data_IF_949737527735
#
_entry.id   IF_949737527735
#
_cell.length_a   1.000
_cell.length_b   1.000
_cell.length_c   1.000
_cell.angle_alpha   90.00
_cell.angle_beta   90.00
_cell.angle_gamma   90.00
#
_symmetry.space_group_name_H-M   'P 1'
#
loop_
_entity.id
_entity.type
_entity.pdbx_description
1 polymer ?
#
# COMPACT_ATOMS: atom_id res chain seq x y z
N UNK A 1 16.41 -29.66 42.84
CA UNK A 1 15.08 -29.34 41.62
C UNK A 1 15.63 -27.58 41.03
N UNK A 2 15.66 -28.03 39.91
CA UNK A 2 15.82 -26.69 38.84
C UNK A 2 14.44 -25.78 38.65
N UNK A 3 14.55 -24.90 39.49
CA UNK A 3 13.23 -23.58 39.49
C UNK A 3 13.31 -22.92 38.07
N UNK A 4 12.42 -23.27 37.75
CA UNK A 4 11.96 -22.97 35.75
C UNK A 4 11.53 -21.55 36.42
N UNK A 5 12.34 -20.46 35.78
CA UNK A 5 11.81 -19.24 35.46
C UNK A 5 11.12 -19.00 34.48
N UNK A 6 10.12 -18.60 34.74
CA UNK A 6 8.98 -18.33 33.59
C UNK A 6 9.59 -16.74 32.81
N UNK A 7 10.02 -17.45 31.87
CA UNK A 7 10.14 -16.02 30.66
C UNK A 7 9.16 -15.46 30.62
N UNK A 8 9.42 -13.75 30.41
CA UNK A 8 8.44 -12.98 30.07
C UNK A 8 7.59 -13.62 29.31
N UNK A 9 6.37 -12.93 29.26
CA UNK A 9 5.46 -13.09 27.78
C UNK A 9 6.12 -12.92 26.93
N UNK A 10 5.82 -13.19 25.31
CA UNK A 10 5.96 -13.22 24.39
C UNK A 10 5.13 -12.02 23.71
N UNK A 11 5.99 -10.82 23.05
CA UNK A 11 5.59 -9.42 22.78
C UNK A 11 4.31 -9.83 22.12
N UNK A 12 3.56 -9.02 22.52
CA UNK A 12 1.75 -8.96 21.45
C UNK A 12 2.50 -8.45 19.99
N UNK A 13 1.48 -8.79 19.01
CA UNK A 13 1.96 -8.54 17.46
C UNK A 13 1.98 -6.78 17.48
N UNK A 14 1.60 -6.13 18.45
CA UNK A 14 1.56 -4.78 18.82
C UNK A 14 3.07 -3.92 19.15
N UNK A 15 3.77 -4.74 20.00
CA UNK A 15 4.83 -4.59 20.66
C UNK A 15 6.22 -5.61 19.66
N UNK A 16 5.68 -6.08 18.83
CA UNK A 16 6.85 -6.42 17.81
C UNK A 16 6.95 -5.68 16.66
N UNK A 17 8.15 -4.85 17.27
CA UNK A 17 8.74 -3.71 16.17
C UNK A 17 8.75 -4.17 15.15
N UNK A 18 8.09 -3.71 13.93
CA UNK A 18 8.48 -3.68 12.10
C UNK A 18 8.99 -4.85 11.89
N UNK A 19 7.95 -5.94 11.75
CA UNK A 19 8.17 -7.38 11.23
C UNK A 19 8.56 -6.96 9.33
N UNK A 20 9.54 -6.08 8.97
CA UNK A 20 9.69 -6.69 7.67
C UNK A 20 9.95 -7.52 6.91
N UNK A 21 8.27 -8.21 6.27
CA UNK A 21 8.03 -9.46 5.77
C UNK A 21 7.65 -8.89 4.40
N UNK A 22 7.18 -7.61 4.09
CA UNK A 22 6.44 -7.55 2.84
C UNK A 22 6.90 -6.09 2.20
N UNK A 23 6.66 -6.39 0.93
CA UNK A 23 7.14 -5.10 -0.07
C UNK A 23 5.40 -4.23 -0.51
N UNK A 24 5.43 -3.05 -0.86
CA UNK A 24 3.96 -2.60 -1.39
C UNK A 24 3.79 -1.87 -2.59
N UNK A 25 3.25 -2.05 -3.77
CA UNK A 25 3.46 -0.25 -4.38
C UNK A 25 1.71 -0.61 -4.90
N UNK A 26 1.37 0.98 -3.95
CA UNK A 26 -0.06 1.37 -4.54
C UNK A 26 -0.04 2.82 -5.71
N UNK A 27 -0.29 2.15 -6.87
CA UNK A 27 -0.86 3.21 -7.85
C UNK A 27 -1.77 3.82 -7.70
N UNK A 28 -2.27 5.20 -7.71
CA UNK A 28 -3.60 5.59 -7.26
C UNK A 28 -3.56 6.44 -8.68
N UNK A 29 -5.14 6.56 -9.63
CA UNK A 29 -5.51 7.22 -10.45
C UNK A 29 -6.27 8.00 -10.25
N UNK A 30 -6.89 8.27 -11.58
CA UNK A 30 -8.47 8.78 -11.45
C UNK A 30 -9.22 8.07 -12.08
N UNK A 31 -9.08 6.89 -12.09
CA UNK A 31 -10.01 6.07 -12.84
C UNK A 31 -10.05 5.99 -14.26
N UNK A 32 -10.06 7.01 -14.72
CA UNK A 32 -10.00 6.84 -16.21
C UNK A 32 -9.01 7.36 -16.99
N UNK A 33 -7.59 7.94 -16.87
CA UNK A 33 -6.32 7.65 -17.61
C UNK A 33 -5.59 6.77 -16.43
N UNK A 34 -4.58 6.21 -17.22
CA UNK A 34 -3.67 5.30 -16.35
C UNK A 34 -2.74 5.83 -16.35
N UNK A 35 -2.10 6.53 -17.91
CA UNK A 35 -1.06 7.36 -17.80
C UNK A 35 -0.67 8.51 -16.60
N UNK A 36 -1.51 8.61 -15.69
CA UNK A 36 -1.32 10.28 -14.61
C UNK A 36 -1.64 9.04 -13.83
N UNK A 37 -0.35 9.06 -12.69
CA UNK A 37 -0.85 8.66 -11.62
C UNK A 37 0.41 8.90 -10.65
N UNK A 38 -0.30 8.90 -9.08
CA UNK A 38 0.99 8.65 -8.11
C UNK A 38 1.38 7.08 -7.97
N UNK A 39 2.73 6.96 -7.65
CA UNK A 39 2.92 5.71 -7.21
C UNK A 39 3.48 5.63 -5.54
N UNK A 40 3.00 4.90 -4.84
CA UNK A 40 3.59 5.13 -3.46
C UNK A 40 4.38 3.60 -3.32
N UNK A 41 5.50 3.53 -2.90
CA UNK A 41 6.20 2.09 -2.25
C UNK A 41 7.06 2.70 -1.39
N UNK A 42 7.01 1.40 -0.64
CA UNK A 42 7.30 0.99 0.86
C UNK A 42 7.10 -0.20 1.02
N UNK A 43 7.30 -0.36 2.31
CA UNK A 43 6.95 -1.88 3.53
C UNK A 43 6.02 -1.60 4.16
N UNK A 44 5.79 -3.34 4.81
CA UNK A 44 4.40 -3.67 5.39
C UNK A 44 4.55 -4.77 6.67
N UNK A 45 4.38 -4.70 7.42
CA UNK A 45 3.86 -6.02 8.40
C UNK A 45 3.56 -7.06 7.80
N UNK A 46 2.02 -6.51 7.53
CA UNK A 46 1.22 -7.59 6.56
C UNK A 46 0.35 -7.00 5.08
N UNK A 47 0.69 -7.54 4.28
CA UNK A 47 -0.36 -7.63 3.01
C UNK A 47 -1.45 -7.38 2.90
N UNK A 48 -2.03 -8.48 3.61
CA UNK A 48 -3.38 -8.57 3.88
C UNK A 48 -3.60 -7.54 4.74
N UNK A 49 -3.58 -7.24 5.95
CA UNK A 49 -4.09 -6.03 6.68
C UNK A 49 -3.79 -4.31 6.23
N UNK A 50 -2.67 -4.00 5.21
CA UNK A 50 -2.14 -3.29 4.49
C UNK A 50 -3.24 -3.04 3.22
N UNK A 51 -4.17 -3.93 2.73
CA UNK A 51 -5.07 -3.68 1.71
C UNK A 51 -6.39 -3.80 2.00
N UNK A 52 -6.60 -4.83 3.36
CA UNK A 52 -7.75 -4.09 3.98
C UNK A 52 -7.96 -2.96 4.28
N UNK A 53 -6.78 -2.15 4.71
CA UNK A 53 -6.84 -0.36 5.35
C UNK A 53 -7.02 0.28 4.32
N UNK A 54 -6.46 0.52 2.99
CA UNK A 54 -6.35 0.70 2.01
C UNK A 54 -7.91 0.45 1.50
N UNK A 55 -8.30 -0.59 1.48
CA UNK A 55 -9.57 -0.73 0.84
C UNK A 55 -10.96 -0.12 1.70
N UNK A 56 -10.28 0.17 2.73
CA UNK A 56 -11.16 0.81 3.68
C UNK A 56 -11.36 2.14 3.62
N UNK A 57 -10.38 2.99 3.43
CA UNK A 57 -10.16 4.43 3.26
C UNK A 57 -10.81 4.52 1.80
N UNK A 58 -10.58 3.55 0.50
CA UNK A 58 -11.24 3.83 -0.28
C UNK A 58 -12.71 4.11 -0.67
N UNK A 59 -13.01 3.19 0.45
CA UNK A 59 -14.66 2.70 0.33
C UNK A 59 -15.32 3.96 1.64
N UNK A 60 -14.76 4.12 2.46
CA UNK A 60 -15.33 5.34 3.53
C UNK A 60 -14.64 6.94 3.63
N UNK A 61 -13.35 7.36 2.85
CA UNK A 61 -13.04 8.20 2.88
C UNK A 61 -13.14 9.14 1.53
N UNK A 62 -12.59 8.31 0.63
CA UNK A 62 -12.28 8.64 -0.61
C UNK A 62 -13.32 8.40 -1.92
N UNK A 63 -14.13 7.74 -1.47
CA UNK A 63 -15.05 7.39 -2.51
C UNK A 63 -14.76 6.60 -3.69
N UNK A 64 -13.45 6.37 -3.89
CA UNK A 64 -12.56 5.29 -4.39
C UNK A 64 -12.51 3.52 -4.68
N UNK A 65 -12.12 3.26 -5.78
CA UNK A 65 -12.00 1.64 -5.64
C UNK A 65 -11.10 1.12 -5.70
N UNK A 66 -10.75 -0.09 -5.52
CA UNK A 66 -9.28 -1.09 -6.28
C UNK A 66 -9.69 -1.57 -7.33
N UNK A 67 -9.20 -0.89 -8.17
CA UNK A 67 -9.37 -1.09 -10.12
C UNK A 67 -8.27 -3.13 -9.66
N UNK A 68 -7.22 -3.43 -9.45
CA UNK A 68 -6.64 -4.35 -9.87
C UNK A 68 -5.38 -4.35 -8.19
N UNK A 69 -5.28 -5.56 -8.00
CA UNK A 69 -4.50 -6.14 -6.92
C UNK A 69 -3.84 -7.44 -7.56
N UNK A 70 -2.28 -7.36 -7.11
CA UNK A 70 -1.59 -8.12 -7.22
C UNK A 70 -0.92 -8.76 -6.17
N UNK A 71 -0.93 -10.16 -5.58
CA UNK A 71 -0.39 -10.56 -4.28
C UNK A 71 1.17 -11.42 -5.15
N UNK A 72 1.99 -11.04 -4.56
CA UNK A 72 3.31 -11.84 -5.45
C UNK A 72 4.76 -12.30 -3.98
N UNK A 73 4.53 -13.64 -4.06
CA UNK A 73 5.60 -14.17 -3.43
C UNK A 73 7.16 -14.12 -4.23
N UNK A 74 7.85 -13.70 -3.82
CA UNK A 74 9.12 -13.12 -4.99
C UNK A 74 10.92 -14.13 -4.28
N UNK A 75 10.14 -14.79 -2.94
CA UNK A 75 10.82 -15.29 -1.74
C UNK A 75 10.23 -16.55 -1.25
N UNK A 76 11.16 -17.31 -0.38
CA UNK A 76 9.98 -18.55 0.55
C UNK A 76 9.03 -17.11 1.53
N UNK A 77 9.69 -16.19 1.91
CA UNK A 77 9.40 -15.46 2.98
C UNK A 77 8.62 -13.66 2.50
N UNK A 78 9.32 -13.92 0.88
CA UNK A 78 8.96 -11.89 1.13
C UNK A 78 7.85 -12.11 -0.19
N UNK A 79 6.77 -11.88 0.52
CA UNK A 79 5.94 -11.03 -0.23
C UNK A 79 5.37 -9.57 -0.66
N UNK A 80 5.03 -9.40 -1.91
CA UNK A 80 4.75 -8.60 -2.43
C UNK A 80 3.31 -7.98 -3.11
N UNK A 81 2.78 -7.32 -2.50
CA UNK A 81 1.23 -6.30 -2.57
C UNK A 81 1.38 -5.48 -3.55
N UNK A 82 0.96 -5.31 -4.79
CA UNK A 82 0.84 -4.15 -5.49
C UNK A 82 -0.74 -3.86 -6.04
N UNK A 83 -1.25 -2.78 -5.77
CA UNK A 83 -2.54 -1.79 -5.85
C UNK A 83 -2.38 -1.04 -7.21
N UNK A 84 -3.37 -1.12 -8.05
CA UNK A 84 -3.45 0.33 -8.54
C UNK A 84 -5.44 0.73 -8.13
N UNK A 85 -5.69 1.71 -7.97
CA UNK A 85 -6.54 2.01 -7.38
C UNK A 85 -7.20 3.33 -7.68
N UNK A 86 -8.08 3.28 -8.10
CA UNK A 86 -9.19 4.47 -8.53
C UNK A 86 -9.38 5.51 -7.28
N UNK A 87 -8.79 7.05 -7.29
CA UNK A 87 -9.66 7.51 -6.46
C UNK A 87 -9.97 8.75 -7.31
N UNK A 88 -11.52 9.18 -7.28
CA UNK A 88 -12.34 10.26 -7.87
C UNK A 88 -11.73 11.68 -8.47
N UNK A 89 -12.04 12.01 -9.52
CA UNK A 89 -12.31 13.87 -9.72
C UNK A 89 -10.56 14.28 -9.48
N UNK A 90 -9.98 14.21 -10.64
CA UNK A 90 -9.44 15.37 -10.91
C UNK A 90 -8.03 14.79 -12.58
N UNK A 91 -7.91 15.61 -13.06
CA UNK A 91 -6.89 15.70 -13.82
C UNK A 91 -5.61 14.45 -14.05
N UNK A 92 -5.88 13.68 -13.78
CA UNK A 92 -4.69 12.69 -13.47
C UNK A 92 -4.06 12.97 -12.20
N UNK A 93 -4.18 12.97 -11.44
CA UNK A 93 -3.73 13.11 -9.71
C UNK A 93 -5.30 12.71 -9.01
N UNK A 94 -4.66 11.71 -8.45
CA UNK A 94 -6.01 11.66 -7.26
C UNK A 94 -5.56 12.33 -5.91
N UNK A 95 -7.07 13.39 -5.74
CA UNK A 95 -7.01 14.07 -4.34
C UNK A 95 -6.58 13.67 -3.50
N UNK A 96 -6.70 14.07 -2.02
CA UNK A 96 -6.58 13.82 -0.98
C UNK A 96 -5.54 12.95 -0.70
N UNK A 97 -4.41 12.53 -1.22
CA UNK A 97 -3.02 12.00 -0.72
C UNK A 97 -3.01 11.41 0.16
N UNK A 98 -2.79 12.54 1.08
CA UNK A 98 -2.44 12.29 2.54
C UNK A 98 -3.72 10.97 3.35
N UNK A 99 -4.82 11.35 2.74
CA UNK A 99 -6.14 10.15 3.34
C UNK A 99 -5.48 8.52 2.99
N UNK A 100 -4.93 8.55 2.11
CA UNK A 100 -4.26 7.11 1.57
C UNK A 100 -2.44 6.68 2.07
N UNK A 101 -2.21 7.62 2.46
CA UNK A 101 -1.18 7.50 3.07
C UNK A 101 -1.22 7.75 4.76
N UNK A 102 -2.00 8.18 4.77
CA UNK A 102 -2.38 7.34 6.62
C UNK A 102 -3.24 6.27 6.57
N UNK A 103 -4.18 5.72 5.68
CA UNK A 103 -4.46 4.60 5.48
C UNK A 103 -3.01 3.57 5.49
N UNK A 104 -2.01 3.89 4.57
CA UNK A 104 -0.97 2.99 4.33
C UNK A 104 -0.13 2.74 5.81
N UNK A 105 -0.17 3.84 6.55
CA UNK A 105 0.78 4.02 7.84
C UNK A 105 -0.51 3.29 8.73
N UNK A 106 -1.82 3.20 9.03
CA UNK A 106 -2.88 2.07 9.38
C UNK A 106 -2.19 0.90 9.32
N UNK A 107 -2.63 0.43 8.18
CA UNK A 107 -2.17 -0.84 7.84
C UNK A 107 -0.97 -1.21 8.07
N UNK A 108 -0.55 -1.03 8.66
CA UNK A 108 1.37 -1.01 9.38
C UNK A 108 2.37 -0.96 8.65
N UNK A 109 2.13 -0.09 7.24
CA UNK A 109 2.94 0.42 6.12
C UNK A 109 3.92 1.31 6.64
N UNK A 110 4.95 1.44 5.68
CA UNK A 110 6.12 2.51 5.83
C UNK A 110 6.43 3.11 4.52
N UNK A 111 5.98 4.17 4.31
CA UNK A 111 6.43 4.91 2.66
C UNK A 111 7.63 4.95 3.01
N UNK A 112 8.46 4.25 1.54
CA UNK A 112 9.74 4.46 1.29
C UNK A 112 10.21 6.01 0.27
N UNK A 113 8.68 5.73 -0.85
CA UNK A 113 8.47 6.59 -1.70
C UNK A 113 7.19 6.96 -1.99
N UNK A 114 7.28 8.32 -2.87
CA UNK A 114 6.76 8.61 -3.76
C UNK A 114 6.82 9.01 -4.86
N UNK A 115 6.32 9.31 -6.17
CA UNK A 115 6.46 9.40 -7.43
C UNK A 115 4.72 9.76 -7.95
N UNK A 116 5.17 10.68 -9.25
CA UNK A 116 4.16 11.48 -9.59
C UNK A 116 4.57 10.85 -10.82
N UNK A 117 3.98 9.96 -11.82
CA UNK A 117 4.25 9.60 -13.35
C UNK A 117 3.08 9.97 -14.18
N UNK A 118 3.87 10.22 -15.22
CA UNK A 118 3.37 11.29 -16.47
C UNK A 118 3.81 10.73 -17.34
N UNK A 119 3.07 9.24 -17.88
CA UNK A 119 3.45 8.85 -19.23
C UNK A 119 2.73 9.61 -20.72
N UNK A 120 3.96 10.39 -21.33
CA UNK A 120 3.78 10.92 -22.27
C UNK A 120 3.92 10.02 -23.29
N UNK A 121 2.70 9.43 -24.00
CA UNK A 121 2.70 8.79 -25.43
C UNK A 121 3.21 9.91 -26.33
N UNK A 122 4.67 9.27 -26.82
CA UNK A 122 5.20 10.50 -27.70
C UNK A 122 4.21 9.79 -28.97
N UNK A 123 3.58 10.21 -29.34
CA UNK A 123 2.27 10.76 -30.82
C UNK A 123 2.61 10.01 -31.64
N UNK A 124 2.23 8.79 -32.21
CA UNK A 124 2.70 8.14 -33.68
C UNK A 124 2.27 9.15 -34.75
N UNK A 125 2.90 9.16 -35.13
CA UNK A 125 3.48 10.52 -35.61
C UNK A 125 2.61 10.32 -37.14
N UNK A 126 1.23 10.38 -38.15
CA UNK A 126 0.80 9.88 -39.23
C UNK A 126 0.68 11.71 -39.79
#
# INVERSE_FOLDING_TARGET
MHRKQLVRPMPTWEEQSLCIGATFSVAATNGMDDTRRVSIEGFCQSVDYLFASVQDALESDLGGEVLMHERQIKSGLHEVLKLTVAVPFLFGVPPQLEVLNEAIRTGGGIVDRVRHVWLIQAGSGL
#
